data_IF_936198234296
#
_entry.id   IF_936198234296
#
_cell.length_a   1.000
_cell.length_b   1.000
_cell.length_c   1.000
_cell.angle_alpha   90.00
_cell.angle_beta   90.00
_cell.angle_gamma   90.00
#
_symmetry.space_group_name_H-M   'P 1'
#
loop_
_entity.id
_entity.type
_entity.pdbx_description
1 polymer ?
#
# COMPACT_ATOMS: atom_id res chain seq x y z
N UNK A 1 8.86 7.87 4.88
CA UNK A 1 9.64 8.81 5.93
C UNK A 1 9.97 10.02 6.09
N UNK A 2 10.22 10.71 4.85
CA UNK A 2 10.71 12.26 5.27
C UNK A 2 9.76 13.10 5.95
N UNK A 3 7.98 12.66 5.26
CA UNK A 3 6.96 13.35 5.65
C UNK A 3 6.81 12.84 6.99
N UNK A 4 6.62 11.90 8.12
CA UNK A 4 7.02 11.08 9.19
C UNK A 4 8.22 11.89 9.91
N UNK A 5 9.30 12.38 9.39
CA UNK A 5 10.61 12.47 10.10
C UNK A 5 10.21 14.56 10.08
N UNK A 6 9.80 15.31 9.38
CA UNK A 6 9.15 16.43 9.62
C UNK A 6 7.99 16.87 10.53
N UNK A 7 7.01 15.48 10.28
CA UNK A 7 6.10 16.22 11.74
C UNK A 7 6.37 15.57 13.08
N UNK A 8 7.43 14.30 13.54
CA UNK A 8 7.55 14.17 14.22
C UNK A 8 8.93 14.73 14.98
N UNK A 9 9.72 15.87 14.07
CA UNK A 9 11.18 16.09 14.65
C UNK A 9 12.22 15.00 14.71
N UNK A 10 12.09 13.67 14.55
CA UNK A 10 12.64 12.92 14.60
C UNK A 10 14.12 12.45 13.30
N UNK A 11 14.94 11.91 13.65
CA UNK A 11 16.01 11.56 12.94
C UNK A 11 15.57 10.28 12.32
N UNK A 12 15.60 10.05 11.15
CA UNK A 12 16.06 8.44 10.85
C UNK A 12 17.03 8.33 9.66
N UNK A 13 17.79 7.61 9.98
CA UNK A 13 18.91 7.29 8.76
C UNK A 13 17.89 6.50 7.61
N UNK A 14 18.05 6.97 6.61
CA UNK A 14 17.58 5.84 5.03
C UNK A 14 18.70 4.75 4.83
N UNK A 15 17.62 4.28 4.77
CA UNK A 15 18.56 2.86 4.20
C UNK A 15 17.60 2.07 2.81
N UNK A 16 18.79 2.54 1.80
CA UNK A 16 17.83 2.19 0.59
C UNK A 16 18.12 0.70 -0.16
N UNK A 17 17.39 0.57 -0.16
CA UNK A 17 17.02 -0.99 -0.63
C UNK A 17 16.53 -1.52 -2.62
N UNK A 18 17.77 -1.39 -3.22
CA UNK A 18 17.62 -1.05 -4.73
C UNK A 18 16.87 -2.33 -5.43
N UNK A 19 16.21 -3.60 -5.03
CA UNK A 19 16.13 -4.16 -5.35
C UNK A 19 14.56 -4.44 -4.90
N UNK A 20 13.75 -3.61 -4.24
CA UNK A 20 12.82 -3.65 -3.99
C UNK A 20 11.87 -4.22 -2.53
N UNK A 21 10.81 -4.00 -1.98
CA UNK A 21 10.30 -4.22 -1.00
C UNK A 21 10.72 -5.80 -0.99
N UNK A 22 11.19 -6.69 -1.47
CA UNK A 22 11.37 -8.16 -0.77
C UNK A 22 12.79 -8.15 0.07
N UNK A 23 13.52 -7.54 -0.22
CA UNK A 23 15.28 -7.90 0.07
C UNK A 23 15.10 -6.51 1.15
N UNK A 24 13.78 -5.43 1.12
CA UNK A 24 14.23 -4.85 2.12
C UNK A 24 13.06 -5.38 3.50
N UNK A 25 12.12 -6.66 3.13
CA UNK A 25 11.33 -6.98 4.39
C UNK A 25 12.55 -8.27 5.08
N UNK A 26 13.38 -8.39 4.41
CA UNK A 26 14.15 -9.81 4.67
C UNK A 26 15.38 -8.79 5.32
N UNK A 27 15.93 -7.63 5.24
CA UNK A 27 16.87 -6.91 6.21
C UNK A 27 16.00 -6.38 7.58
N UNK A 28 15.16 -6.26 7.42
CA UNK A 28 14.00 -5.83 8.54
C UNK A 28 14.42 -7.15 9.49
N UNK A 29 13.96 -7.95 8.79
CA UNK A 29 13.20 -9.34 9.60
C UNK A 29 14.39 -10.14 10.25
N UNK A 30 16.01 -9.33 9.49
CA UNK A 30 17.49 -9.86 9.74
C UNK A 30 17.86 -9.03 10.88
N UNK A 31 17.54 -7.80 11.35
CA UNK A 31 17.51 -6.70 12.10
C UNK A 31 18.69 -5.98 11.77
N UNK A 32 18.95 -5.76 10.21
CA UNK A 32 20.01 -4.80 10.00
C UNK A 32 19.09 -3.26 9.64
N UNK A 33 18.02 -3.66 10.20
CA UNK A 33 17.18 -2.10 10.19
C UNK A 33 15.88 -2.36 10.73
N UNK A 34 15.54 -1.20 12.13
CA UNK A 34 15.18 -1.12 12.74
C UNK A 34 13.27 -0.78 12.88
N UNK A 35 13.41 -0.15 11.49
CA UNK A 35 11.83 0.27 11.08
C UNK A 35 11.71 0.26 9.43
N UNK A 36 10.48 0.06 8.86
CA UNK A 36 9.93 0.33 7.70
C UNK A 36 9.01 0.64 7.24
N UNK A 37 8.31 1.69 6.61
CA UNK A 37 7.08 2.35 5.73
C UNK A 37 6.97 1.77 3.97
N UNK A 38 6.50 0.79 4.09
CA UNK A 38 5.92 -0.12 3.40
C UNK A 38 4.77 -0.54 3.26
N UNK A 39 4.15 -0.84 2.16
CA UNK A 39 2.94 -1.17 1.40
C UNK A 39 1.96 -2.27 2.38
N UNK A 40 0.95 -2.34 3.27
CA UNK A 40 0.39 -3.32 3.72
C UNK A 40 -0.03 -4.79 3.15
N UNK A 41 -0.10 -4.66 1.89
CA UNK A 41 0.12 -5.74 1.35
C UNK A 41 1.06 -6.97 1.20
N UNK A 42 2.24 -6.35 1.22
CA UNK A 42 3.63 -6.99 1.15
C UNK A 42 4.26 -7.86 2.63
N UNK A 43 3.62 -6.76 3.73
CA UNK A 43 4.05 -7.71 4.82
C UNK A 43 2.87 -8.46 6.08
N UNK A 44 1.62 -8.30 5.16
CA UNK A 44 0.40 -8.86 6.05
C UNK A 44 0.80 -10.18 6.38
N UNK A 45 1.30 -11.02 5.87
CA UNK A 45 1.84 -12.55 6.11
C UNK A 45 2.82 -12.76 7.44
N UNK A 46 3.48 -11.94 7.41
CA UNK A 46 4.99 -11.40 8.27
C UNK A 46 4.09 -10.98 9.51
N UNK A 47 3.34 -9.75 9.71
CA UNK A 47 2.38 -9.40 10.83
C UNK A 47 1.43 -10.52 11.13
N UNK A 48 0.25 -11.25 10.33
CA UNK A 48 -0.09 -12.60 10.77
C UNK A 48 0.53 -13.25 11.73
N UNK A 49 1.51 -13.30 11.14
CA UNK A 49 2.41 -14.82 11.54
C UNK A 49 3.80 -14.08 12.84
N UNK A 50 3.44 -12.95 13.53
CA UNK A 50 3.75 -12.74 14.60
C UNK A 50 5.57 -12.40 14.34
N UNK A 51 6.04 -12.44 13.43
CA UNK A 51 6.93 -11.58 12.62
C UNK A 51 7.13 -10.59 12.18
N UNK A 52 6.86 -9.77 12.13
CA UNK A 52 6.60 -7.95 12.05
C UNK A 52 5.47 -7.86 13.08
N UNK A 53 6.10 -6.53 13.44
CA UNK A 53 4.89 -5.51 14.40
C UNK A 53 4.33 -4.86 13.61
N UNK A 54 3.21 -4.41 13.36
CA UNK A 54 2.71 -3.07 12.84
C UNK A 54 2.79 -2.13 13.96
N UNK A 55 2.89 -0.64 13.61
CA UNK A 55 3.16 -0.15 14.77
C UNK A 55 1.56 1.01 14.16
N UNK A 56 1.61 1.38 13.26
CA UNK A 56 0.22 2.03 12.72
C UNK A 56 0.41 2.07 11.35
N UNK A 57 -1.34 2.27 10.43
CA UNK A 57 -1.25 2.37 9.56
C UNK A 57 -1.35 3.90 9.04
N UNK A 58 -1.06 4.27 7.68
CA UNK A 58 -1.00 5.42 7.04
C UNK A 58 -2.57 5.53 5.92
N UNK A 59 -3.12 5.24 6.56
CA UNK A 59 -4.31 5.05 6.09
C UNK A 59 -5.57 5.95 7.18
N UNK A 60 -6.39 6.84 6.28
CA UNK A 60 -7.29 7.88 7.12
C UNK A 60 -8.29 7.18 7.41
N UNK A 61 -8.71 5.66 7.82
CA UNK A 61 -9.01 5.04 8.52
C UNK A 61 -8.57 3.96 8.55
N UNK A 62 -9.00 3.00 10.03
CA UNK A 62 -8.31 1.28 10.29
C UNK A 62 -8.39 0.56 9.35
N UNK A 63 -7.49 -0.40 9.08
CA UNK A 63 -7.56 -1.31 7.90
C UNK A 63 -8.72 -2.25 8.69
N UNK A 64 -9.82 -2.42 7.82
CA UNK A 64 -10.92 -3.99 7.98
C UNK A 64 -9.98 -5.08 8.27
N UNK A 65 -8.53 -5.60 8.19
CA UNK A 65 -8.34 -6.88 7.86
C UNK A 65 -7.62 -7.12 9.49
N UNK A 66 -7.02 -5.30 10.07
CA UNK A 66 -6.57 -5.27 11.46
C UNK A 66 -7.01 -4.31 11.63
N UNK A 67 -8.00 -4.24 12.28
CA UNK A 67 -8.64 -3.07 13.30
C UNK A 67 -7.84 -2.43 14.55
N UNK A 68 -7.26 -3.48 15.10
CA UNK A 68 -6.22 -3.26 15.96
C UNK A 68 -5.72 -1.89 16.18
N UNK A 69 -5.05 -2.18 14.91
CA UNK A 69 -3.77 -1.01 14.48
C UNK A 69 -4.56 0.19 14.15
N UNK A 70 -3.92 1.22 15.15
CA UNK A 70 -4.34 2.50 14.84
C UNK A 70 -3.58 3.27 14.03
N UNK A 71 -4.63 4.35 13.30
CA UNK A 71 -4.13 5.07 12.04
C UNK A 71 -2.90 6.30 12.54
N UNK A 72 -1.89 6.94 11.90
CA UNK A 72 -1.42 7.82 12.17
C UNK A 72 -2.15 9.19 12.52
N UNK A 73 -3.20 9.26 12.17
CA UNK A 73 -4.14 10.12 12.09
C UNK A 73 -4.66 10.06 13.43
N UNK A 74 -4.94 8.80 13.96
CA UNK A 74 -5.34 8.99 15.42
C UNK A 74 -4.24 8.98 16.98
N UNK A 75 -2.76 9.15 15.84
CA UNK A 75 -1.90 9.50 16.67
C UNK A 75 -1.27 10.84 16.63
N UNK A 76 -2.38 11.43 15.82
CA UNK A 76 -1.83 13.04 16.07
C UNK A 76 -1.05 13.16 14.53
N UNK A 77 -1.12 12.50 13.74
CA UNK A 77 -0.10 13.49 12.45
C UNK A 77 -0.47 12.97 11.16
N UNK A 78 -1.73 13.78 11.53
CA UNK A 78 -2.97 14.11 10.08
C UNK A 78 -2.30 13.93 9.10
N UNK A 79 -1.12 14.51 8.44
CA UNK A 79 -0.76 14.49 7.02
C UNK A 79 -0.56 13.49 6.44
N UNK A 80 -0.12 12.95 7.44
CA UNK A 80 0.14 11.15 7.10
C UNK A 80 -0.74 10.21 6.58
N UNK A 81 -1.18 10.16 5.70
CA UNK A 81 -2.78 9.60 5.21
C UNK A 81 -2.20 9.18 4.22
N UNK A 82 -0.86 8.79 3.10
CA UNK A 82 -0.49 8.67 2.07
C UNK A 82 -0.58 7.43 1.66
N UNK A 83 -1.64 6.76 1.50
CA UNK A 83 -1.70 5.08 0.77
C UNK A 83 -1.30 5.23 -0.70
N UNK A 84 -0.62 3.81 -1.24
CA UNK A 84 -0.20 3.43 -2.08
C UNK A 84 -0.95 3.07 -3.22
N UNK A 85 -1.20 3.64 -4.42
CA UNK A 85 -2.07 3.41 -4.95
C UNK A 85 -1.86 2.37 -6.32
N UNK A 86 -2.40 1.74 -7.10
CA UNK A 86 -2.01 1.16 -8.31
C UNK A 86 -2.78 1.49 -9.63
N UNK A 87 -2.43 1.36 -10.61
CA UNK A 87 -2.66 1.35 -11.38
C UNK A 87 -2.54 0.55 -12.84
N UNK A 88 -3.59 -0.04 -14.38
CA UNK A 88 -3.38 -0.82 -15.13
C UNK A 88 -2.56 0.32 -15.98
N UNK A 89 -1.60 0.36 -17.26
CA UNK A 89 -1.29 1.05 -17.60
C UNK A 89 -1.01 0.53 -19.54
N UNK A 90 -1.68 1.01 -20.42
CA UNK A 90 -0.22 1.20 -21.63
C UNK A 90 0.22 2.07 -22.50
N UNK A 91 1.32 1.41 -23.00
CA UNK A 91 2.24 2.24 -24.15
C UNK A 91 0.97 3.41 -24.51
N UNK A 92 1.32 4.80 -24.77
CA UNK A 92 0.67 5.91 -25.17
C UNK A 92 0.35 5.55 -26.51
N UNK A 93 1.08 4.88 -27.35
CA UNK A 93 0.73 4.37 -28.64
C UNK A 93 -0.64 3.36 -29.10
N UNK A 94 -1.16 3.15 -28.20
CA UNK A 94 -2.10 1.88 -28.59
C UNK A 94 -3.58 2.34 -28.27
N UNK A 95 -4.43 1.81 -30.14
CA UNK A 95 -5.24 2.38 -30.52
C UNK A 95 -6.76 2.34 -29.25
N UNK A 96 -7.12 3.50 -29.68
CA UNK A 96 -8.32 3.57 -28.50
C UNK A 96 -9.42 2.75 -28.37
N UNK A 97 -9.63 2.16 -29.22
CA UNK A 97 -10.55 0.94 -29.25
C UNK A 97 -9.84 -0.46 -28.14
N UNK A 98 -8.75 -0.21 -27.94
CA UNK A 98 -8.05 -1.56 -27.31
C UNK A 98 -8.11 -0.74 -25.96
N UNK A 99 -7.66 0.46 -25.47
CA UNK A 99 -7.68 1.46 -24.52
C UNK A 99 -8.56 0.64 -23.82
N UNK A 100 -10.10 1.35 -24.62
CA UNK A 100 -11.69 1.41 -24.24
C UNK A 100 -11.84 -0.13 -23.73
N UNK A 101 -11.62 -1.49 -24.83
CA UNK A 101 -11.56 -2.61 -24.34
C UNK A 101 -10.86 -2.85 -22.80
N UNK A 102 -9.80 -2.89 -22.20
CA UNK A 102 -9.06 -3.26 -21.75
C UNK A 102 -9.54 -2.23 -20.24
N UNK A 103 -10.63 -0.70 -20.77
CA UNK A 103 -10.75 -0.38 -19.15
C UNK A 103 -12.59 -1.36 -18.69
N UNK A 104 -13.60 -1.07 -20.01
CA UNK A 104 -14.30 -2.02 -19.93
C UNK A 104 -14.07 -3.48 -19.09
N UNK A 105 -13.39 -4.43 -19.42
CA UNK A 105 -13.21 -5.47 -19.08
C UNK A 105 -12.85 -5.27 -17.52
N UNK A 106 -11.39 -4.50 -17.47
CA UNK A 106 -10.66 -4.33 -15.76
C UNK A 106 -12.20 -3.65 -15.52
N UNK A 107 -13.50 -2.76 -15.99
CA UNK A 107 -13.91 -1.93 -14.74
C UNK A 107 -15.12 -3.30 -13.84
N UNK A 108 -15.44 -4.11 -15.34
CA UNK A 108 -16.49 -5.36 -14.89
C UNK A 108 -15.70 -6.42 -13.67
N UNK A 109 -14.27 -6.61 -14.33
CA UNK A 109 -13.79 -7.94 -13.47
C UNK A 109 -13.74 -7.41 -11.72
N UNK A 110 -13.57 -5.89 -11.82
CA UNK A 110 -13.08 -5.21 -10.50
C UNK A 110 -14.11 -5.10 -9.59
N UNK A 111 -15.06 -5.50 -10.20
CA UNK A 111 -16.68 -5.31 -9.29
C UNK A 111 -17.06 -6.55 -9.21
N UNK A 112 -16.53 -7.61 -9.26
CA UNK A 112 -16.57 -8.90 -9.28
C UNK A 112 -16.75 -8.97 -7.21
N UNK A 113 -17.58 -10.23 -6.82
CA UNK A 113 -17.43 -10.64 -5.57
C UNK A 113 -16.12 -10.89 -5.67
N UNK A 114 -15.70 -12.41 -6.02
CA UNK A 114 -14.46 -13.00 -5.55
C UNK A 114 -12.94 -11.77 -5.95
N UNK A 115 -13.35 -11.15 -6.71
CA UNK A 115 -12.09 -9.90 -7.24
C UNK A 115 -12.12 -8.79 -5.72
N UNK A 116 -13.16 -8.60 -5.17
CA UNK A 116 -13.42 -7.93 -4.51
C UNK A 116 -12.70 -8.21 -2.98
N UNK A 117 -13.35 -9.48 -2.87
CA UNK A 117 -12.59 -10.14 -1.58
C UNK A 117 -11.71 -10.38 -1.51
N UNK A 118 -10.94 -11.18 -2.78
CA UNK A 118 -9.42 -11.33 -2.73
C UNK A 118 -8.69 -9.73 -2.01
N UNK A 119 -8.69 -8.58 -2.73
CA UNK A 119 -8.38 -7.27 -2.64
C UNK A 119 -8.61 -6.68 -1.33
N UNK A 120 -10.13 -7.00 -0.96
CA UNK A 120 -10.10 -6.49 0.62
C UNK A 120 -9.16 -7.50 2.07
N UNK A 121 -9.00 -8.78 1.29
CA UNK A 121 -8.68 -9.67 2.02
C UNK A 121 -6.71 -9.85 2.15
N UNK A 122 -6.24 -8.94 1.00
CA UNK A 122 -4.86 -8.17 0.84
C UNK A 122 -4.78 -6.63 1.45
N UNK A 123 -5.75 -6.15 1.92
CA UNK A 123 -6.00 -5.03 2.62
C UNK A 123 -5.74 -3.75 1.61
N UNK A 124 -6.93 -4.39 0.26
CA UNK A 124 -6.65 -2.91 -0.83
C UNK A 124 -7.75 -3.09 -1.01
N UNK A 125 -8.46 -1.58 -0.81
CA UNK A 125 -9.52 -0.51 -1.28
C UNK A 125 -9.37 -0.68 -2.55
N UNK A 126 -11.00 -0.67 -3.37
CA UNK A 126 -10.70 -0.79 -4.69
C UNK A 126 -11.68 0.54 -5.07
N UNK A 127 -10.71 1.14 -5.19
CA UNK A 127 -11.61 2.78 -6.16
C UNK A 127 -11.72 2.62 -7.76
N UNK A 128 -12.14 2.89 -8.19
CA UNK A 128 -12.33 2.88 -9.80
C UNK A 128 -12.24 4.26 -9.85
N UNK A 129 -11.29 4.39 -10.93
CA UNK A 129 -11.23 6.13 -11.19
C UNK A 129 -11.20 5.99 -12.60
N UNK A 130 -11.86 6.63 -13.59
CA UNK A 130 -11.91 7.12 -14.83
C UNK A 130 -10.51 6.98 -15.65
N UNK A 131 -10.30 6.35 -16.58
CA UNK A 131 -8.85 6.36 -17.39
C UNK A 131 -9.03 7.58 -18.20
N UNK A 132 -7.89 8.50 -18.40
CA UNK A 132 -8.05 10.01 -18.82
C UNK A 132 -6.85 9.12 -20.02
N UNK A 133 -8.13 9.28 -21.19
CA UNK A 133 -7.44 9.35 -22.66
C UNK A 133 -6.83 10.54 -22.78
#
# INVERSE_FOLDING_TARGET
MEIFMRATGTHIVHVPYRAGAGPAIIGLLANETNLMFITFSSVLGHARGGRLRMLAALAPERLAVMPDITTMRELGCKDLTNGSWQGVYTPKNVAPAIVKRLFDVTHVVMKTPDVQKRLADGGVSVEIGRAHV
#
